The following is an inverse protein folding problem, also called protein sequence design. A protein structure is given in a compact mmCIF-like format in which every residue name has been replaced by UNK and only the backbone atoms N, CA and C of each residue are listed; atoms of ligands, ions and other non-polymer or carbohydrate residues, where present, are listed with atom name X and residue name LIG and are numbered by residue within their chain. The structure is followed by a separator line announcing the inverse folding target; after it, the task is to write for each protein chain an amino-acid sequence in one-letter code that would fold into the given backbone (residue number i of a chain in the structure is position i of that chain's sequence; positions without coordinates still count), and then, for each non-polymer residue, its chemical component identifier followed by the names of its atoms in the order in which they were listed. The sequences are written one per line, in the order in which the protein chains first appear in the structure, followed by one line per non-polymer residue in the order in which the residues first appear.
data_IF_196285588973
#
_entry.id   IF_196285588973
#
_cell.length_a   1.000
_cell.length_b   1.000
_cell.length_c   1.000
_cell.angle_alpha   90.00
_cell.angle_beta   90.00
_cell.angle_gamma   90.00
#
_symmetry.space_group_name_H-M   'P 1'
#
loop_
_entity.id
_entity.type
_entity.pdbx_description
1 polymer ?
#
# COMPACT_ATOMS: atom_id res chain seq x y z
N UNK A 1 -21.04 -8.29 8.04
CA UNK A 1 -20.94 -6.78 8.28
C UNK A 1 -19.45 -6.21 8.38
N UNK A 2 -18.63 -7.29 8.94
CA UNK A 2 -16.75 -6.51 9.38
C UNK A 2 -16.21 -6.53 7.75
N UNK A 3 -16.82 -7.33 7.17
CA UNK A 3 -16.18 -7.39 5.58
C UNK A 3 -16.51 -6.17 4.87
N UNK A 4 -17.63 -5.59 4.98
CA UNK A 4 -18.24 -4.52 4.43
C UNK A 4 -17.79 -3.36 4.52
N UNK A 5 -17.06 -3.15 6.05
CA UNK A 5 -16.40 -2.22 6.79
C UNK A 5 -15.04 -1.78 6.43
N UNK A 6 -14.42 -3.31 6.00
CA UNK A 6 -13.20 -3.45 5.81
C UNK A 6 -13.14 -2.87 4.19
N UNK A 7 -14.12 -3.04 3.50
CA UNK A 7 -13.82 -2.73 1.91
C UNK A 7 -13.93 -1.18 1.96
N UNK A 8 -15.35 -0.94 2.65
CA UNK A 8 -15.41 0.50 3.17
C UNK A 8 -14.66 1.46 3.27
N UNK A 9 -13.70 1.09 4.26
CA UNK A 9 -12.39 1.83 4.79
C UNK A 9 -11.59 1.82 3.54
N UNK A 10 -11.06 0.93 3.33
CA UNK A 10 -9.96 0.72 2.19
C UNK A 10 -10.38 1.14 1.15
N UNK A 11 -11.51 1.20 0.46
CA UNK A 11 -11.78 2.64 -0.40
C UNK A 11 -12.00 3.58 -0.31
N UNK A 12 -12.35 4.25 1.01
CA UNK A 12 -11.83 5.48 1.42
C UNK A 12 -10.51 6.14 1.36
N UNK A 13 -9.56 5.33 2.15
CA UNK A 13 -8.44 5.31 2.29
C UNK A 13 -7.84 5.94 0.93
N UNK A 14 -7.60 4.59 0.01
CA UNK A 14 -7.37 4.61 -1.19
C UNK A 14 -8.01 5.84 -2.14
N UNK A 15 -9.23 5.96 -2.41
CA UNK A 15 -9.85 7.84 -2.68
C UNK A 15 -9.05 8.81 -2.24
N UNK A 16 -8.75 8.68 -0.64
CA UNK A 16 -8.25 9.93 -0.13
C UNK A 16 -7.30 10.32 -0.25
N UNK A 17 -6.24 9.12 -0.56
CA UNK A 17 -4.53 8.82 -0.64
C UNK A 17 -4.26 9.41 -1.91
N UNK A 18 -5.07 9.25 -2.95
CA UNK A 18 -5.25 9.16 -4.45
C UNK A 18 -5.24 10.66 -4.23
N UNK A 19 -6.39 11.75 -3.94
CA UNK A 19 -6.63 12.93 -3.77
C UNK A 19 -5.38 13.75 -3.53
N UNK A 20 -4.89 13.15 -2.07
CA UNK A 20 -4.26 14.07 -1.35
C UNK A 20 -2.17 13.83 -2.40
N UNK A 21 -2.53 12.29 -3.23
CA UNK A 21 -1.45 11.93 -3.63
C UNK A 21 -0.79 13.22 -5.22
N UNK A 22 -2.19 13.58 -5.58
CA UNK A 22 -2.32 14.22 -6.64
C UNK A 22 -2.05 15.47 -6.06
N UNK A 23 -2.80 16.27 -5.11
CA UNK A 23 -2.74 17.63 -4.30
C UNK A 23 -1.09 17.88 -4.40
N UNK A 24 -0.72 16.88 -3.59
CA UNK A 24 0.66 17.26 -3.06
C UNK A 24 1.70 16.56 -3.00
N UNK A 25 3.22 16.83 -3.28
CA UNK A 25 4.25 16.80 -3.72
C UNK A 25 5.04 15.90 -2.35
N UNK A 26 4.43 16.66 -0.90
CA UNK A 26 5.22 16.28 0.05
C UNK A 26 4.14 14.84 0.81
N UNK A 27 2.79 14.74 0.12
CA UNK A 27 2.12 13.74 0.54
C UNK A 27 2.85 12.46 -0.35
N UNK A 28 3.43 12.94 -1.74
CA UNK A 28 3.54 11.81 -2.24
C UNK A 28 5.47 11.43 -1.85
N UNK A 29 5.77 11.99 -1.10
CA UNK A 29 7.13 11.48 -0.41
C UNK A 29 6.73 10.78 0.59
N UNK A 30 6.02 10.63 1.40
CA UNK A 30 5.37 10.65 2.74
C UNK A 30 4.79 8.96 1.64
N UNK A 31 3.91 8.76 0.75
CA UNK A 31 3.86 7.60 0.78
C UNK A 31 4.46 7.11 0.02
N UNK A 32 5.40 7.13 -0.56
CA UNK A 32 7.02 6.62 -0.58
C UNK A 32 7.38 5.97 0.20
N UNK A 33 7.63 6.26 1.73
CA UNK A 33 7.96 5.66 2.37
C UNK A 33 7.07 4.42 3.29
N UNK A 34 5.71 5.77 3.23
CA UNK A 34 4.80 4.12 3.84
C UNK A 34 4.63 2.85 2.76
N UNK A 35 4.71 2.97 1.38
CA UNK A 35 4.62 1.75 0.58
C UNK A 35 6.13 0.98 0.81
N UNK A 36 7.04 1.55 0.49
CA UNK A 36 8.15 0.93 0.73
C UNK A 36 8.25 0.13 2.22
N UNK A 37 7.93 0.96 3.23
CA UNK A 37 7.89 -0.23 4.81
C UNK A 37 6.86 -1.22 4.73
N UNK A 38 5.38 -0.89 3.94
CA UNK A 38 4.45 -2.06 3.73
C UNK A 38 4.97 -3.02 2.89
N UNK A 39 5.54 -2.84 1.39
CA UNK A 39 6.47 -3.54 0.62
C UNK A 39 7.28 -4.64 1.88
N UNK A 40 8.02 -4.08 2.09
CA UNK A 40 9.24 -4.99 2.94
C UNK A 40 8.51 -5.82 4.09
N UNK A 41 7.73 -5.45 4.62
CA UNK A 41 6.95 -6.48 5.73
C UNK A 41 6.13 -7.34 4.73
N UNK A 42 5.07 -7.16 3.66
CA UNK A 42 4.78 -8.06 3.16
C UNK A 42 4.98 -8.89 2.42
N UNK A 43 6.58 -8.38 1.44
CA UNK A 43 7.66 -9.71 1.00
C UNK A 43 8.17 -10.58 2.09
N UNK A 44 8.54 -10.05 3.37
CA UNK A 44 9.14 -11.06 4.65
C UNK A 44 8.17 -12.01 5.30
N UNK A 45 6.87 -11.09 5.14
CA UNK A 45 5.39 -12.33 5.77
C UNK A 45 5.58 -13.66 4.68
N UNK A 46 5.43 -13.36 3.09
CA UNK A 46 5.67 -14.18 2.26
C UNK A 46 6.66 -15.26 1.98
N UNK A 47 7.99 -14.50 2.73
CA UNK A 47 9.36 -15.50 2.47
C UNK A 47 9.59 -16.47 3.89
N UNK A 48 8.57 -15.79 4.88
CA UNK A 48 8.29 -16.56 6.23
C UNK A 48 7.19 -17.70 6.21
N UNK A 49 6.92 -17.39 4.89
CA UNK A 49 5.04 -18.38 4.74
C UNK A 49 3.98 -18.51 5.83
N UNK A 50 4.19 -16.90 6.30
CA UNK A 50 3.23 -16.70 7.39
C UNK A 50 1.96 -16.45 6.65
N UNK A 51 0.57 -17.26 7.25
CA UNK A 51 -0.40 -16.74 7.09
C UNK A 51 -1.12 -15.26 8.01
N UNK A 52 -1.72 -14.51 7.19
CA UNK A 52 -2.52 -13.58 8.71
C UNK A 52 -3.67 -13.18 8.23
N UNK A 53 -4.25 -13.77 9.43
CA UNK A 53 -5.61 -13.84 9.79
C UNK A 53 -6.53 -11.88 9.56
N UNK A 54 -7.39 -12.13 8.60
CA UNK A 54 -8.22 -10.40 8.93
C UNK A 54 -8.86 -10.46 10.26
N UNK A 55 -8.56 -9.85 11.37
CA UNK A 55 -9.10 -9.50 12.43
C UNK A 55 -10.65 -9.53 11.69
N UNK A 56 -11.67 -10.22 13.10
CA UNK A 56 -12.73 -10.54 13.29
C UNK A 56 -13.37 -11.04 11.38
N UNK A 57 -12.75 -11.95 10.47
CA UNK A 57 -13.08 -12.34 9.59
C UNK A 57 -12.96 -13.94 9.50
N UNK A 58 -13.29 -14.61 8.65
CA UNK A 58 -12.65 -16.31 8.32
C UNK A 58 -11.96 -16.08 7.21
N UNK A 59 -10.92 -14.79 7.03
CA UNK A 59 -10.05 -15.18 5.55
C UNK A 59 -9.00 -14.53 6.23
N UNK A 60 -7.90 -15.60 5.29
CA UNK A 60 -6.58 -15.54 5.57
C UNK A 60 -5.46 -14.92 4.38
N UNK A 61 -4.80 -14.01 4.74
CA UNK A 61 -3.94 -13.72 4.08
C UNK A 61 -2.97 -14.88 3.90
N UNK A 62 -3.07 -15.74 2.58
CA UNK A 62 -1.98 -16.49 2.44
C UNK A 62 -0.39 -16.10 2.00
N UNK A 63 0.46 -16.47 2.23
CA UNK A 63 1.61 -16.03 1.98
C UNK A 63 1.92 -15.77 0.48
N UNK A 64 0.87 -15.98 -0.56
CA UNK A 64 0.87 -16.08 -2.19
C UNK A 64 0.38 -14.62 -2.50
N UNK A 65 -0.60 -14.23 -0.99
CA UNK A 65 -1.40 -12.97 -1.26
C UNK A 65 -0.58 -12.37 -0.82
N UNK A 66 0.28 -12.39 -0.04
CA UNK A 66 1.03 -10.96 0.45
C UNK A 66 2.31 -10.89 -0.19
N UNK A 67 2.67 -11.86 -0.95
CA UNK A 67 3.79 -11.63 -2.02
C UNK A 67 3.57 -10.77 -3.32
N UNK A 68 2.63 -10.97 -3.69
CA UNK A 68 1.27 -10.48 -4.36
C UNK A 68 1.05 -8.60 -4.16
N UNK A 69 0.88 -8.78 -3.33
CA UNK A 69 0.75 -7.11 -2.37
C UNK A 69 1.91 -6.48 -2.17
N UNK A 70 3.51 -7.03 -1.82
CA UNK A 70 4.49 -6.78 -1.94
C UNK A 70 5.03 -6.34 -3.13
N UNK A 71 4.62 -6.31 -4.34
CA UNK A 71 4.91 -6.34 -5.44
C UNK A 71 4.12 -5.29 -6.26
N UNK A 72 2.72 -5.30 -6.07
CA UNK A 72 1.83 -4.12 -6.20
C UNK A 72 2.62 -2.67 -5.43
N UNK A 73 3.03 -3.02 -3.86
CA UNK A 73 3.29 -2.07 -2.96
C UNK A 73 4.87 -1.00 -3.26
N UNK A 74 5.26 -2.06 -4.17
CA UNK A 74 6.79 -1.78 -4.70
C UNK A 74 6.95 -0.87 -5.56
N UNK A 75 5.80 -1.48 -6.59
CA UNK A 75 5.54 -0.50 -7.97
C UNK A 75 5.06 0.96 -6.99
N UNK A 76 4.15 1.14 -6.46
CA UNK A 76 3.23 2.62 -5.81
C UNK A 76 4.43 2.74 -5.39
N UNK A 77 5.55 2.33 -4.80
CA UNK A 77 6.61 2.93 -4.06
C UNK A 77 7.38 3.65 -5.29
N UNK A 78 7.83 2.83 -6.28
CA UNK A 78 8.84 3.76 -7.20
C UNK A 78 8.09 4.88 -7.98
N UNK A 79 6.34 4.54 -8.40
CA UNK A 79 5.52 5.76 -8.60
C UNK A 79 5.72 6.99 -7.63
N UNK A 80 5.95 6.75 -6.46
CA UNK A 80 5.45 7.87 -5.60
C UNK A 80 7.07 8.25 -5.41
N UNK A 81 8.49 7.03 -5.10
CA UNK A 81 9.69 7.75 -5.05
C UNK A 81 9.78 8.69 -6.30
N UNK A 82 9.71 8.34 -7.66
CA UNK A 82 10.06 9.35 -8.77
C UNK A 82 9.27 10.52 -8.75
N UNK A 83 7.92 10.57 -8.69
CA UNK A 83 7.12 11.61 -8.46
C UNK A 83 7.74 12.79 -7.11
N UNK A 84 7.31 12.11 -6.35
CA UNK A 84 7.84 13.33 -4.92
C UNK A 84 9.45 13.68 -4.94
N UNK A 85 10.36 12.63 -5.28
CA UNK A 85 11.42 12.88 -4.91
C UNK A 85 12.32 13.67 -6.75
N UNK A 86 12.17 12.94 -7.43
CA UNK A 86 12.78 12.67 -8.57
C UNK A 86 12.68 13.78 -10.15
N UNK A 87 11.17 13.95 -10.10
CA UNK A 87 10.03 14.72 -11.01
C UNK A 87 10.05 15.95 -10.23
N UNK A 88 10.71 17.01 -10.98
CA UNK A 88 10.10 18.91 -10.18
C UNK A 88 8.89 18.58 -11.41
N UNK A 89 8.02 19.25 -10.84
CA UNK A 89 6.93 19.93 -11.60
C UNK A 89 7.65 20.99 -12.48
N UNK A 90 7.52 21.07 -14.21
CA UNK A 90 8.17 22.40 -14.53
C UNK A 90 7.45 23.59 -14.14
N UNK A 91 7.94 24.69 -13.63
CA UNK A 91 6.94 25.63 -13.40
C UNK A 91 6.86 26.25 -14.33
#
# INVERSE_FOLDING_TARGET
MTIVLYAAAGLLMAVGSLYFAWRSRDFRKFLAGAFFVSSGILFYIYLADVSVPLLGTELVATPRVSGGRSVVHFILFLVCLYFGFVRRPES
#
